data_IF_027873291111
#
_entry.id   IF_027873291111
#
_cell.length_a   1.000
_cell.length_b   1.000
_cell.length_c   1.000
_cell.angle_alpha   90.00
_cell.angle_beta   90.00
_cell.angle_gamma   90.00
#
_symmetry.space_group_name_H-M   'P 1'
#
loop_
_entity.id
_entity.type
_entity.pdbx_description
1 polymer ?
#
# COMPACT_ATOMS: atom_id res chain seq x y z
N UNK A 1 21.15 -19.35 3.80
CA UNK A 1 20.69 -18.16 3.42
C UNK A 1 20.14 -17.08 4.52
N UNK A 2 20.20 -16.21 4.49
CA UNK A 2 20.55 -15.30 6.01
C UNK A 2 19.19 -14.55 6.00
N UNK A 3 18.17 -14.83 6.92
CA UNK A 3 16.86 -14.06 6.75
C UNK A 3 16.67 -13.11 7.88
N UNK A 4 17.93 -13.09 8.65
CA UNK A 4 17.96 -11.72 9.47
C UNK A 4 17.99 -10.49 8.97
N UNK A 5 17.07 -9.39 9.42
CA UNK A 5 17.38 -8.29 9.63
C UNK A 5 18.66 -7.58 9.90
N UNK A 6 19.01 -6.32 8.91
CA UNK A 6 20.63 -5.50 9.00
C UNK A 6 19.97 -4.76 10.42
N UNK A 7 21.29 -4.53 10.95
CA UNK A 7 21.06 -3.48 12.31
C UNK A 7 20.27 -2.33 12.14
N UNK A 8 20.56 -1.20 10.67
CA UNK A 8 19.43 -0.49 10.87
C UNK A 8 17.91 -0.85 10.29
N UNK A 9 17.65 -1.77 9.74
CA UNK A 9 16.47 -1.95 9.58
C UNK A 9 15.71 -2.65 11.09
N UNK A 10 16.40 -3.30 11.88
CA UNK A 10 16.17 -3.34 13.30
C UNK A 10 15.91 -2.27 14.19
N UNK A 11 16.69 -1.08 14.22
CA UNK A 11 17.01 0.11 14.61
C UNK A 11 15.68 0.58 14.18
N UNK A 12 15.25 0.90 12.93
CA UNK A 12 14.19 1.70 11.95
C UNK A 12 12.64 0.90 12.43
N UNK A 13 12.49 -0.60 12.30
CA UNK A 13 11.45 -1.30 12.96
C UNK A 13 11.11 -0.95 14.45
N UNK A 14 12.10 -0.94 15.54
CA UNK A 14 11.98 -0.41 16.86
C UNK A 14 11.62 0.97 17.05
N UNK A 15 12.07 1.89 16.02
CA UNK A 15 11.62 3.37 16.52
C UNK A 15 10.60 3.49 16.06
N UNK A 16 9.65 3.12 14.63
CA UNK A 16 8.27 3.16 14.21
C UNK A 16 7.35 2.30 15.69
N UNK A 17 7.81 0.62 15.43
CA UNK A 17 6.74 0.39 17.08
C UNK A 17 6.79 0.92 18.32
N UNK A 18 7.89 1.87 18.68
CA UNK A 18 8.04 2.54 19.69
C UNK A 18 6.56 3.76 19.51
N UNK A 19 7.16 4.40 18.45
CA UNK A 19 6.44 5.55 18.61
C UNK A 19 4.61 5.07 17.96
N UNK A 20 4.35 3.97 17.24
CA UNK A 20 3.41 3.44 16.92
C UNK A 20 2.47 3.21 18.70
N UNK A 21 3.33 2.92 19.71
CA UNK A 21 2.71 2.23 20.63
C UNK A 21 2.76 3.20 21.75
N UNK A 22 3.04 4.33 21.50
CA UNK A 22 3.02 5.51 22.41
C UNK A 22 1.85 6.15 21.56
N UNK A 23 1.54 6.26 20.31
CA UNK A 23 0.92 7.57 19.57
C UNK A 23 -0.26 7.17 18.82
N UNK A 24 -0.19 5.76 18.64
CA UNK A 24 -0.89 4.95 17.79
C UNK A 24 -1.90 4.54 18.31
N UNK A 25 -2.24 4.03 19.89
CA UNK A 25 -2.92 3.08 20.31
C UNK A 25 -4.49 2.93 20.27
N UNK A 26 -5.38 2.02 20.49
CA UNK A 26 -6.53 1.81 20.15
C UNK A 26 -7.85 2.63 20.04
N UNK A 27 -7.73 3.85 20.84
CA UNK A 27 -8.66 4.90 21.16
C UNK A 27 -7.93 5.90 20.33
N UNK A 28 -6.96 6.17 20.09
CA UNK A 28 -6.28 7.21 18.96
C UNK A 28 -6.62 7.10 17.98
N UNK A 29 -6.27 5.58 17.25
CA UNK A 29 -6.97 5.24 15.65
C UNK A 29 -8.10 5.31 16.04
N UNK A 30 -8.98 4.64 16.92
CA UNK A 30 -10.59 4.92 16.68
C UNK A 30 -11.17 6.44 16.30
N UNK A 31 -10.52 7.37 17.34
CA UNK A 31 -10.98 8.95 16.98
C UNK A 31 -10.23 10.02 15.45
N UNK A 32 -9.13 9.20 14.60
CA UNK A 32 -8.88 9.12 13.87
C UNK A 32 -9.84 8.58 12.58
N UNK A 33 -10.42 7.17 12.85
CA UNK A 33 -11.26 6.45 11.97
C UNK A 33 -12.62 7.06 12.08
N UNK A 34 -13.44 7.85 13.31
CA UNK A 34 -14.69 8.53 13.16
C UNK A 34 -14.54 9.64 12.72
N UNK A 35 -13.51 10.33 12.87
CA UNK A 35 -13.27 11.67 12.03
C UNK A 35 -14.05 11.78 10.42
N UNK A 36 -13.63 12.95 10.26
CA UNK A 36 -14.73 13.01 8.53
C UNK A 36 -13.71 13.12 7.65
N UNK A 37 -12.08 13.44 8.07
CA UNK A 37 -11.22 12.94 6.84
C UNK A 37 -11.30 11.59 7.18
N UNK A 38 -11.03 10.89 8.00
CA UNK A 38 -10.41 9.19 8.21
C UNK A 38 -9.22 9.24 8.44
N UNK A 39 -8.38 9.85 8.43
CA UNK A 39 -6.86 10.38 8.32
C UNK A 39 -6.40 11.41 9.21
N UNK A 40 -4.99 11.21 9.93
CA UNK A 40 -4.83 12.27 10.49
C UNK A 40 -3.47 12.89 10.17
N UNK A 41 -3.58 14.57 9.78
CA UNK A 41 -2.60 15.02 8.98
C UNK A 41 -0.94 15.34 10.33
N UNK A 42 -1.24 14.93 11.79
CA UNK A 42 -0.62 15.09 12.70
C UNK A 42 0.22 13.58 12.46
N UNK A 43 -0.28 12.33 12.31
CA UNK A 43 -0.02 11.73 12.46
C UNK A 43 0.99 11.29 10.86
N UNK A 44 0.73 12.23 9.71
CA UNK A 44 1.41 12.00 8.27
C UNK A 44 2.80 12.79 8.40
N UNK A 45 2.68 14.06 9.19
CA UNK A 45 3.79 14.39 9.49
C UNK A 45 4.96 14.20 10.57
N UNK A 46 4.06 13.10 11.30
CA UNK A 46 5.23 12.55 12.28
C UNK A 46 5.97 11.30 11.65
N UNK A 47 4.81 10.77 10.45
CA UNK A 47 5.37 9.63 10.04
C UNK A 47 6.81 10.26 8.70
N UNK A 48 6.77 11.72 8.50
CA UNK A 48 7.48 12.10 7.50
C UNK A 48 8.18 12.80 8.22
N UNK A 49 8.87 12.71 9.64
CA UNK A 49 9.89 13.06 10.18
C UNK A 49 10.74 11.93 10.57
N UNK A 50 9.83 10.89 11.11
CA UNK A 50 10.70 9.47 11.33
C UNK A 50 11.17 9.31 9.64
N UNK A 51 10.81 9.87 8.80
CA UNK A 51 11.43 9.40 7.28
C UNK A 51 10.85 8.23 7.05
N UNK A 52 9.40 7.91 7.04
CA UNK A 52 8.81 6.46 6.46
C UNK A 52 8.19 7.21 5.38
N UNK A 53 7.92 8.46 5.10
CA UNK A 53 7.69 8.99 3.31
C UNK A 53 8.92 9.07 2.49
N UNK A 54 9.75 9.28 2.73
CA UNK A 54 11.18 9.12 2.29
C UNK A 54 11.81 7.72 1.99
N UNK A 55 11.52 6.46 2.34
CA UNK A 55 11.90 5.04 2.48
C UNK A 55 11.63 4.85 1.41
N UNK A 56 10.77 4.78 0.29
CA UNK A 56 10.44 4.24 -0.68
C UNK A 56 11.02 4.98 -1.79
N UNK A 57 11.34 6.43 -1.42
CA UNK A 57 11.98 7.38 -2.80
C UNK A 57 12.86 7.12 -3.02
N UNK A 58 13.72 7.34 -4.45
CA UNK A 58 15.02 7.37 -4.77
C UNK A 58 16.11 8.12 -3.99
N UNK A 59 17.03 8.20 -3.99
CA UNK A 59 18.51 8.84 -3.43
C UNK A 59 18.55 10.38 -3.90
N UNK A 60 18.07 10.52 -5.76
CA UNK A 60 18.49 11.68 -6.04
C UNK A 60 17.29 12.23 -6.29
N UNK A 61 16.00 11.85 -5.66
CA UNK A 61 14.75 12.68 -5.17
C UNK A 61 14.54 12.81 -3.62
N UNK A 62 15.55 12.75 -2.83
CA UNK A 62 15.84 13.37 -1.71
C UNK A 62 15.53 12.28 -0.41
N UNK A 63 14.80 10.95 -1.05
CA UNK A 63 14.74 9.56 -0.61
C UNK A 63 15.40 8.73 -0.15
N UNK A 64 15.83 7.30 0.69
CA UNK A 64 16.39 6.77 1.42
C UNK A 64 17.03 5.55 0.42
N UNK A 65 16.00 5.46 -1.30
CA UNK A 65 16.30 4.72 -1.76
C UNK A 65 15.94 2.97 -1.13
N UNK A 66 15.03 2.87 -0.17
CA UNK A 66 15.12 1.69 0.47
C UNK A 66 14.08 0.64 -0.05
N UNK A 67 14.78 -0.62 -0.21
CA UNK A 67 14.63 -1.76 -0.90
C UNK A 67 13.02 -2.65 -0.48
N UNK A 68 12.75 -3.42 -0.83
CA UNK A 68 11.13 -4.56 -0.75
C UNK A 68 11.44 -4.97 0.39
N UNK A 69 12.70 -4.83 0.71
CA UNK A 69 13.01 -5.99 2.52
C UNK A 69 12.76 -4.72 3.28
N UNK A 70 13.27 -3.33 3.32
CA UNK A 70 12.76 -2.08 4.24
C UNK A 70 11.30 -1.88 4.14
N UNK A 71 10.79 -2.05 2.79
CA UNK A 71 9.40 -1.60 2.91
C UNK A 71 8.49 -2.69 3.81
N UNK A 72 9.06 -4.40 3.37
CA UNK A 72 8.27 -5.17 3.99
C UNK A 72 8.32 -4.66 6.19
N UNK A 73 9.69 -4.63 6.41
CA UNK A 73 9.79 -3.89 7.55
C UNK A 73 9.28 -2.64 8.35
N UNK A 74 8.97 -1.54 7.50
CA UNK A 74 8.26 -0.99 7.78
C UNK A 74 6.63 -1.29 7.96
N UNK A 75 6.34 -2.01 7.02
CA UNK A 75 4.34 -2.57 6.34
C UNK A 75 4.01 -3.26 7.57
N UNK A 76 5.07 -4.22 8.33
CA UNK A 76 4.79 -4.99 9.06
C UNK A 76 4.42 -4.21 10.70
N UNK A 77 5.32 -2.90 10.97
CA UNK A 77 4.88 -2.42 12.25
C UNK A 77 3.31 -1.59 12.05
N UNK A 78 3.58 -1.06 10.20
CA UNK A 78 2.01 -0.27 10.04
C UNK A 78 1.28 -1.32 10.28
N UNK A 79 1.20 -2.21 10.10
CA UNK A 79 0.31 -3.67 9.98
C UNK A 79 -0.66 -3.79 11.63
N UNK A 80 0.98 -4.06 12.37
CA UNK A 80 0.70 -4.53 14.01
C UNK A 80 -0.05 -3.52 14.94
N UNK A 81 0.22 -2.02 14.06
CA UNK A 81 -1.03 -0.90 14.89
C UNK A 81 -2.19 -0.63 14.16
N UNK A 82 -2.73 -1.42 12.55
CA UNK A 82 -3.51 -1.27 12.29
C UNK A 82 -3.57 0.36 11.79
N UNK A 83 -2.92 1.02 11.16
CA UNK A 83 -2.27 2.50 10.69
C UNK A 83 -3.86 2.70 9.68
N UNK A 84 -4.39 3.52 9.71
CA UNK A 84 -4.93 3.76 8.59
C UNK A 84 -4.64 5.31 7.70
N UNK A 85 -3.27 5.77 8.01
CA UNK A 85 -2.71 7.02 6.97
C UNK A 85 -2.93 6.13 5.62
N UNK A 86 -2.43 7.21 4.99
CA UNK A 86 -2.21 6.81 3.18
C UNK A 86 -0.96 6.10 2.70
N UNK A 87 -0.35 5.53 4.01
CA UNK A 87 1.05 5.50 3.70
C UNK A 87 0.99 4.18 2.44
N UNK A 88 0.45 2.57 2.41
CA UNK A 88 0.11 2.01 1.71
C UNK A 88 0.02 2.88 0.48
N UNK A 89 -0.78 3.56 0.18
CA UNK A 89 -1.38 3.89 -1.22
C UNK A 89 -0.58 4.90 -1.94
N UNK A 90 0.59 5.73 -1.13
CA UNK A 90 1.23 6.73 -1.33
C UNK A 90 2.93 5.59 -1.66
N UNK A 91 3.23 4.49 -1.34
CA UNK A 91 4.53 3.70 -1.02
C UNK A 91 4.27 3.37 -2.62
N UNK A 92 2.82 2.65 -3.00
CA UNK A 92 2.62 2.24 -4.42
C UNK A 92 2.42 3.06 -5.41
N UNK A 93 1.74 4.28 -5.21
CA UNK A 93 2.54 5.44 -5.98
C UNK A 93 3.90 5.53 -6.27
N UNK A 94 4.32 5.90 -5.24
CA UNK A 94 6.30 6.30 -5.96
C UNK A 94 6.48 4.98 -6.56
N UNK A 95 6.20 3.85 -6.71
CA UNK A 95 6.48 2.62 -6.99
C UNK A 95 6.69 2.91 -8.72
N UNK A 96 5.21 3.73 -8.57
CA UNK A 96 4.12 3.62 -10.04
C UNK A 96 5.29 4.64 -11.05
N UNK A 97 5.49 5.83 -10.39
CA UNK A 97 6.37 6.52 -10.87
C UNK A 97 7.50 5.98 -11.38
N UNK A 98 8.56 5.38 -9.88
CA UNK A 98 9.32 4.45 -10.32
C UNK A 98 9.58 3.34 -11.67
N UNK A 99 8.66 2.77 -11.81
CA UNK A 99 8.18 1.91 -12.49
C UNK A 99 8.21 2.60 -13.89
N UNK A 100 7.50 3.42 -13.94
CA UNK A 100 6.75 3.87 -15.17
C UNK A 100 8.25 4.97 -16.17
N UNK A 101 8.87 5.07 -15.73
CA UNK A 101 10.24 5.68 -16.02
C UNK A 101 10.50 6.89 -15.42
N UNK A 102 12.23 7.12 -15.09
CA UNK A 102 12.91 8.35 -14.30
C UNK A 102 11.86 9.60 -14.29
N UNK A 103 10.64 10.38 -14.12
CA UNK A 103 10.30 10.83 -14.35
C UNK A 103 11.52 12.30 -15.06
N UNK A 104 11.31 12.49 -15.71
CA UNK A 104 11.76 14.30 -16.26
C UNK A 104 11.05 15.20 -15.31
N UNK A 105 11.63 16.48 -14.68
CA UNK A 105 11.30 17.34 -14.55
C UNK A 105 10.05 17.78 -12.85
N UNK A 106 8.90 17.13 -13.65
CA UNK A 106 7.63 17.09 -12.41
C UNK A 106 7.38 15.85 -12.04
N UNK A 107 7.72 14.91 -12.21
CA UNK A 107 7.59 13.53 -11.60
C UNK A 107 8.39 13.51 -10.07
N UNK A 108 10.18 14.13 -10.78
CA UNK A 108 11.31 14.34 -9.85
C UNK A 108 10.45 15.40 -8.77
N UNK A 109 10.46 16.13 -9.03
CA UNK A 109 9.40 17.31 -8.51
C UNK A 109 8.45 16.76 -7.20
N UNK A 110 7.69 15.70 -7.82
CA UNK A 110 6.72 15.19 -7.12
C UNK A 110 6.96 14.31 -6.12
N UNK A 111 7.88 13.49 -6.57
CA UNK A 111 8.41 12.60 -5.91
C UNK A 111 9.22 13.16 -4.66
N UNK A 112 10.00 14.68 -4.65
CA UNK A 112 11.01 15.19 -3.71
C UNK A 112 10.02 15.88 -2.44
N UNK A 113 8.58 15.98 -3.27
CA UNK A 113 7.39 16.63 -2.36
C UNK A 113 6.91 15.66 -1.78
N UNK A 114 6.75 14.33 -2.15
CA UNK A 114 6.49 13.14 -1.38
C UNK A 114 7.41 12.58 -0.18
N UNK A 115 8.89 12.51 -0.56
CA UNK A 115 9.58 12.06 0.16
C UNK A 115 9.48 13.02 1.86
N UNK A 116 9.37 14.37 1.58
CA UNK A 116 8.91 15.59 2.13
C UNK A 116 7.71 15.18 3.17
N UNK A 117 6.70 14.64 2.94
CA UNK A 117 5.44 14.15 3.27
C UNK A 117 4.55 15.35 3.15
N UNK A 118 4.92 16.35 2.19
CA UNK A 118 4.06 17.17 1.56
C UNK A 118 2.88 17.06 0.85
N UNK A 119 2.70 15.69 -0.48
CA UNK A 119 2.43 15.06 -1.48
C UNK A 119 2.12 13.84 -1.16
N UNK A 120 0.58 13.08 -1.24
CA UNK A 120 0.52 11.89 -1.19
C UNK A 120 -0.25 11.01 -2.37
N UNK A 121 0.20 10.07 -2.57
CA UNK A 121 -0.56 9.68 -3.71
C UNK A 121 -1.30 8.00 -3.73
N UNK A 122 -1.78 8.04 -4.69
CA UNK A 122 -2.64 6.59 -5.08
C UNK A 122 -2.93 5.96 -6.29
N UNK A 123 -2.75 5.07 -6.83
CA UNK A 123 -3.05 4.51 -7.84
C UNK A 123 -4.22 3.66 -8.28
N UNK A 124 -5.06 4.49 -9.45
CA UNK A 124 -6.62 3.57 -9.62
C UNK A 124 -6.52 2.59 -10.34
N UNK A 125 -6.88 1.27 -9.85
CA UNK A 125 -6.40 0.15 -10.33
C UNK A 125 -7.83 -0.39 -10.70
N UNK A 126 -8.80 -0.04 -10.27
CA UNK A 126 -9.90 -0.65 -10.19
C UNK A 126 -10.85 0.26 -11.30
N UNK A 127 -11.99 -0.68 -12.00
CA UNK A 127 -13.16 -0.27 -12.47
C UNK A 127 -14.54 -0.61 -11.92
N UNK A 128 -15.55 -0.36 -11.83
CA UNK A 128 -16.53 -0.96 -11.50
C UNK A 128 -16.87 -1.93 -12.76
N UNK A 129 -16.46 -2.44 -13.90
CA UNK A 129 -16.84 -3.64 -14.24
C UNK A 129 -15.85 -4.61 -14.90
N UNK A 130 -14.56 -4.45 -14.18
CA UNK A 130 -13.24 -5.07 -14.58
C UNK A 130 -12.81 -6.24 -13.16
N UNK A 131 -13.69 -6.27 -12.09
CA UNK A 131 -13.72 -7.10 -11.48
C UNK A 131 -11.96 -6.92 -11.04
N UNK A 132 -11.45 -8.12 -11.19
CA UNK A 132 -9.95 -8.02 -10.52
C UNK A 132 -9.28 -8.15 -11.65
N UNK A 133 -9.94 -8.14 -13.03
CA UNK A 133 -8.96 -7.79 -14.70
C UNK A 133 -8.50 -6.63 -14.64
N UNK A 134 -6.97 -6.64 -14.07
CA UNK A 134 -5.98 -5.24 -14.54
C UNK A 134 -6.14 -4.14 -15.46
N UNK A 135 -6.49 -5.41 -16.91
CA UNK A 135 -6.34 -5.47 -17.65
C UNK A 135 -7.76 -4.64 -18.76
N UNK A 136 -8.84 -4.80 -18.20
CA UNK A 136 -10.08 -4.49 -18.45
C UNK A 136 -10.37 -3.20 -18.23
N UNK A 137 -9.68 -2.28 -18.73
CA UNK A 137 -10.01 -0.70 -18.35
C UNK A 137 -10.78 -0.15 -19.38
N UNK A 138 -11.82 0.58 -19.21
CA UNK A 138 -13.39 1.38 -19.63
C UNK A 138 -12.91 2.84 -19.63
N UNK A 139 -11.93 3.10 -18.77
CA UNK A 139 -10.85 4.20 -18.75
C UNK A 139 -10.53 5.05 -19.98
N UNK A 140 -10.19 5.90 -21.19
CA UNK A 140 -9.98 5.83 -22.19
C UNK A 140 -8.98 7.36 -22.33
N UNK A 141 -7.67 7.17 -22.47
CA UNK A 141 -6.85 8.44 -22.75
C UNK A 141 -7.07 9.10 -24.17
N UNK A 142 -7.37 10.02 -24.82
CA UNK A 142 -6.98 10.88 -25.47
C UNK A 142 -6.09 11.95 -25.89
N UNK A 143 -5.51 11.97 -26.86
CA UNK A 143 -5.12 13.30 -27.34
C UNK A 143 -5.48 14.31 -27.97
N UNK A 144 -5.30 15.59 -27.38
CA UNK A 144 -6.30 16.77 -28.16
C UNK A 144 -5.09 17.86 -27.92
N UNK A 145 -4.89 18.52 -29.16
CA UNK A 145 -4.44 20.12 -28.95
C UNK A 145 -2.47 19.58 -27.80
N UNK A 146 -2.06 18.65 -28.15
CA UNK A 146 -0.91 18.45 -27.82
C UNK A 146 -1.35 18.04 -25.94
N UNK A 147 -2.44 17.90 -25.84
CA UNK A 147 -2.64 17.41 -24.22
C UNK A 147 -3.31 15.87 -24.27
N UNK A 148 -2.99 15.68 -23.02
CA UNK A 148 -3.58 13.91 -23.04
C UNK A 148 -5.34 14.44 -22.11
N UNK A 149 -5.64 13.62 -21.75
CA UNK A 149 -7.34 13.83 -21.56
C UNK A 149 -7.73 12.44 -21.11
N UNK A 150 -7.82 12.56 -20.01
CA UNK A 150 -8.77 11.16 -19.19
C UNK A 150 -10.39 10.90 -19.56
N UNK A 151 -10.97 10.04 -19.92
CA UNK A 151 -12.36 9.74 -19.48
C UNK A 151 -12.94 8.48 -19.22
N UNK A 152 -13.34 8.35 -17.81
CA UNK A 152 -13.87 7.27 -17.46
C UNK A 152 -13.95 7.29 -15.87
N UNK A 153 -14.29 5.90 -15.03
CA UNK A 153 -14.75 6.03 -13.98
C UNK A 153 -13.71 5.17 -13.30
N UNK A 154 -13.10 5.70 -12.10
CA UNK A 154 -12.29 4.17 -11.48
C UNK A 154 -12.99 4.36 -9.93
N UNK A 155 -12.95 3.24 -9.33
CA UNK A 155 -14.04 2.56 -8.27
C UNK A 155 -12.83 1.94 -7.50
N UNK A 156 -13.22 1.88 -5.97
CA UNK A 156 -12.50 1.48 -4.93
C UNK A 156 -10.86 2.08 -4.77
N UNK A 157 -10.65 3.13 -5.16
CA UNK A 157 -9.37 3.92 -4.89
C UNK A 157 -9.45 4.38 -4.09
N UNK A 158 -7.70 3.53 -2.87
CA UNK A 158 -7.82 3.41 -1.76
C UNK A 158 -7.16 4.95 -1.35
N UNK A 159 -7.60 5.52 -0.45
CA UNK A 159 -6.85 7.00 -0.14
C UNK A 159 -6.90 7.95 -1.07
N UNK A 160 -8.11 7.46 -2.32
CA UNK A 160 -8.37 8.62 -3.37
C UNK A 160 -8.75 9.50 -3.31
N UNK A 161 -9.10 10.03 -1.89
CA UNK A 161 -9.75 11.56 -1.72
C UNK A 161 -8.75 11.88 -0.56
N UNK A 162 -7.36 10.82 -0.17
CA UNK A 162 -6.68 11.91 0.66
C UNK A 162 -5.16 12.37 -0.22
N UNK A 163 -5.46 11.59 -1.41
CA UNK A 163 -4.22 11.92 -2.73
C UNK A 163 -4.26 13.27 -3.08
N UNK A 164 -3.21 13.37 -3.20
CA UNK A 164 -3.01 15.06 -4.03
C UNK A 164 -2.80 14.70 -5.71
N UNK A 165 -2.37 13.29 -6.01
CA UNK A 165 -2.20 13.36 -7.04
C UNK A 165 -2.55 11.50 -7.58
N UNK A 166 -3.47 10.91 -8.53
CA UNK A 166 -3.20 9.53 -8.85
C UNK A 166 -2.53 9.41 -10.20
N UNK A 167 -2.47 8.11 -9.99
CA UNK A 167 -1.44 7.00 -11.19
C UNK A 167 -3.07 6.77 -11.64
N UNK A 168 -3.50 6.61 -12.94
CA UNK A 168 -4.42 6.17 -13.89
C UNK A 168 -4.03 5.26 -14.84
N UNK A 169 -4.06 3.88 -14.66
CA UNK A 169 -4.34 3.65 -15.94
C UNK A 169 -5.46 3.68 -16.68
N UNK A 170 -4.87 3.97 -18.19
CA UNK A 170 -5.95 3.92 -19.03
C UNK A 170 -5.85 3.49 -20.48
N UNK A 171 -6.34 3.39 -21.57
CA UNK A 171 -6.47 2.74 -22.84
C UNK A 171 -6.05 4.02 -23.87
N UNK A 172 -4.75 3.87 -23.87
CA UNK A 172 -4.78 4.82 -25.48
C UNK A 172 -4.94 4.35 -26.79
N UNK A 173 -5.50 5.71 -27.52
CA UNK A 173 -5.22 5.34 -28.91
C UNK A 173 -4.64 4.42 -29.84
N UNK A 174 -5.37 3.29 -30.63
CA UNK A 174 -4.34 2.70 -31.02
C UNK A 174 -4.41 0.83 -30.77
N UNK A 175 -4.30 1.43 -29.14
CA UNK A 175 -4.46 -0.07 -28.48
C UNK A 175 -3.15 0.29 -27.67
N UNK A 176 -3.42 -0.70 -26.09
CA UNK A 176 -2.60 -1.10 -25.14
C UNK A 176 -3.32 -0.11 -23.69
N UNK A 177 -2.48 -0.28 -22.98
CA UNK A 177 -2.01 0.68 -21.88
C UNK A 177 -1.36 1.76 -21.17
N UNK A 178 -2.12 2.78 -20.77
CA UNK A 178 -0.88 3.70 -20.71
C UNK A 178 -1.00 4.30 -18.97
N UNK A 179 -0.13 4.87 -18.02
CA UNK A 179 0.21 5.22 -16.74
C UNK A 179 -0.36 6.70 -17.03
N UNK A 180 -0.96 7.60 -16.56
CA UNK A 180 -1.23 8.72 -16.48
C UNK A 180 -1.33 9.33 -15.01
N UNK A 181 -0.65 10.71 -14.64
CA UNK A 181 -0.55 11.54 -13.62
C UNK A 181 -2.20 12.23 -13.64
N UNK A 182 -2.88 12.27 -12.92
CA UNK A 182 -3.71 13.32 -12.83
C UNK A 182 -3.99 13.77 -11.16
N UNK A 183 -3.60 15.09 -11.10
CA UNK A 183 -3.81 15.76 -10.41
C UNK A 183 -5.47 15.71 -9.65
N UNK A 184 -5.60 16.08 -8.31
CA UNK A 184 -6.95 15.66 -7.80
C UNK A 184 -7.76 17.27 -7.88
N UNK A 185 -7.05 18.10 -8.09
CA UNK A 185 -7.79 19.29 -8.15
C UNK A 185 -8.13 19.73 -10.08
N UNK A 186 -7.77 18.57 -10.41
CA UNK A 186 -7.80 18.71 -12.24
C UNK A 186 -9.29 19.27 -13.15
N UNK A 187 -9.20 20.22 -13.79
CA UNK A 187 -10.74 20.38 -14.37
C UNK A 187 -11.76 18.90 -14.83
N UNK A 188 -12.97 18.47 -14.37
CA UNK A 188 -13.72 17.25 -14.79
C UNK A 188 -13.31 16.27 -14.12
N UNK A 189 -12.58 16.38 -12.95
CA UNK A 189 -12.86 15.46 -11.59
C UNK A 189 -14.08 15.46 -10.76
N UNK A 190 -15.01 14.66 -10.68
CA UNK A 190 -15.84 14.17 -9.70
C UNK A 190 -15.42 12.99 -8.98
N UNK A 191 -15.28 13.45 -7.27
CA UNK A 191 -15.26 12.08 -6.24
C UNK A 191 -16.18 12.43 -5.59
N UNK A 192 -16.03 10.78 -5.13
CA UNK A 192 -16.72 10.11 -3.81
C UNK A 192 -16.40 9.31 -2.75
N UNK A 193 -15.57 9.93 -1.70
CA UNK A 193 -14.95 9.88 -0.77
C UNK A 193 -16.27 8.82 0.35
N UNK A 194 -15.68 7.93 0.95
CA UNK A 194 -16.37 6.66 1.84
C UNK A 194 -15.32 5.96 2.48
N UNK A 195 -15.88 5.25 3.65
CA UNK A 195 -14.88 4.71 4.00
C UNK A 195 -15.40 2.89 4.04
N UNK A 196 -14.33 2.63 3.91
CA UNK A 196 -14.45 0.89 3.87
C UNK A 196 -14.79 0.30 5.06
N UNK A 197 -14.82 -1.09 5.34
CA UNK A 197 -15.15 -1.71 6.55
C UNK A 197 -14.29 -1.98 7.35
N UNK A 198 -12.79 -2.20 7.16
CA UNK A 198 -11.68 -1.87 8.28
C UNK A 198 -11.14 -0.62 8.03
N UNK A 199 -11.98 0.36 8.47
CA UNK A 199 -12.06 1.60 8.44
C UNK A 199 -11.08 2.96 7.85
N UNK A 200 -10.70 1.90 6.64
CA UNK A 200 -9.61 2.95 5.43
C UNK A 200 -10.79 4.05 4.71
N UNK A 201 -9.67 4.41 3.93
CA UNK A 201 -10.83 5.64 3.15
C UNK A 201 -11.15 4.73 1.89
N UNK A 202 -12.03 5.00 0.38
CA UNK A 202 -11.81 4.54 -0.67
C UNK A 202 -11.92 5.88 -1.38
N UNK A 203 -12.31 6.13 -2.38
CA UNK A 203 -13.16 7.48 -3.41
C UNK A 203 -13.57 6.46 -4.94
N UNK A 204 -14.28 6.55 -5.11
CA UNK A 204 -14.85 6.70 -7.10
C UNK A 204 -14.45 7.90 -7.38
N UNK A 205 -13.52 7.74 -8.75
CA UNK A 205 -13.18 8.97 -9.64
C UNK A 205 -13.95 9.17 -11.10
N UNK A 206 -14.50 9.79 -10.94
CA UNK A 206 -14.81 10.09 -12.43
C UNK A 206 -14.34 11.37 -13.16
N UNK A 207 -14.03 10.87 -14.16
CA UNK A 207 -12.98 11.52 -14.89
C UNK A 207 -14.14 12.14 -16.25
N UNK A 208 -13.76 13.37 -16.80
CA UNK A 208 -14.87 13.88 -17.89
C UNK A 208 -13.65 15.02 -18.27
N UNK A 209 -13.45 14.21 -19.70
CA UNK A 209 -12.02 15.18 -20.51
C UNK A 209 -10.92 15.81 -19.42
N UNK A 210 -10.55 15.10 -18.70
CA UNK A 210 -9.45 15.64 -17.12
C UNK A 210 -8.63 15.98 -17.68
N UNK A 211 -7.57 16.79 -17.60
CA UNK A 211 -6.18 16.69 -18.10
C UNK A 211 -5.22 16.11 -17.26
N UNK A 212 -4.41 15.17 -17.96
CA UNK A 212 -3.57 13.96 -17.48
C UNK A 212 -2.10 14.18 -18.44
N UNK A 213 -0.81 14.05 -17.36
CA UNK A 213 0.40 13.95 -18.02
C UNK A 213 0.71 12.47 -18.08
N UNK A 214 0.63 11.85 -19.03
CA UNK A 214 1.24 10.77 -19.52
C UNK A 214 2.62 10.40 -18.87
N UNK A 215 3.46 9.20 -18.43
CA UNK A 215 4.07 8.95 -17.23
C UNK A 215 5.74 8.37 -18.16
N UNK A 216 4.94 7.43 -19.25
CA UNK A 216 5.67 7.11 -19.95
C UNK A 216 4.84 5.83 -21.10
N UNK A 217 5.30 6.90 -22.66
CA UNK A 217 4.38 6.00 -23.87
C UNK A 217 5.57 4.98 -24.05
N UNK A 218 4.10 3.79 -24.16
CA UNK A 218 4.64 2.44 -24.93
C UNK A 218 4.17 1.04 -24.60
N UNK A 219 4.80 0.38 -25.49
CA UNK A 219 4.51 -1.38 -24.95
C UNK A 219 5.03 -2.02 -23.85
N UNK A 220 5.30 -0.89 -22.70
CA UNK A 220 5.80 -1.61 -21.55
C UNK A 220 4.41 -1.56 -20.38
N UNK A 221 3.78 -0.31 -20.70
CA UNK A 221 2.86 0.19 -19.38
C UNK A 221 2.11 -1.10 -19.00
N UNK A 222 1.74 -2.03 -19.92
CA UNK A 222 0.71 -3.09 -19.33
C UNK A 222 1.72 -4.06 -18.43
N UNK A 223 2.65 -4.26 -19.11
CA UNK A 223 3.89 -4.95 -17.96
C UNK A 223 4.67 -3.99 -16.26
N UNK A 224 4.40 -2.46 -16.68
CA UNK A 224 4.50 -1.43 -15.44
C UNK A 224 3.36 -2.03 -14.25
N UNK A 225 2.24 -1.77 -15.32
CA UNK A 225 1.06 -1.97 -14.19
C UNK A 225 0.80 -3.21 -13.79
N UNK A 226 1.19 -4.51 -13.95
CA UNK A 226 1.37 -5.38 -13.22
C UNK A 226 2.44 -5.98 -12.11
N UNK A 227 3.44 -5.09 -12.38
CA UNK A 227 4.42 -5.10 -11.48
C UNK A 227 4.11 -4.04 -10.48
N UNK A 228 3.59 -2.77 -10.54
CA UNK A 228 3.06 -2.01 -9.87
C UNK A 228 2.13 -3.13 -9.03
N UNK A 229 1.38 -3.96 -9.32
CA UNK A 229 0.20 -4.32 -8.85
C UNK A 229 0.82 -5.50 -7.59
N UNK A 230 1.76 -6.18 -8.03
CA UNK A 230 2.46 -7.62 -7.36
C UNK A 230 3.20 -6.52 -5.99
N UNK A 231 3.72 -5.39 -6.42
CA UNK A 231 4.23 -4.70 -5.27
C UNK A 231 3.18 -4.31 -4.12
N UNK A 232 1.94 -3.62 -4.74
CA UNK A 232 0.47 -3.19 -3.97
C UNK A 232 0.66 -4.32 -3.32
N UNK A 233 0.26 -5.94 -3.91
CA UNK A 233 -0.16 -6.64 -3.36
C UNK A 233 0.90 -7.53 -1.80
N UNK A 234 2.43 -7.03 -2.37
CA UNK A 234 3.14 -7.72 -1.77
C UNK A 234 3.10 -6.80 -0.41
N UNK A 235 3.04 -5.53 -0.29
CA UNK A 235 2.54 -4.93 0.72
C UNK A 235 1.72 -4.72 1.77
N UNK A 236 0.49 -5.12 0.79
CA UNK A 236 -0.47 -5.72 1.88
C UNK A 236 0.01 -6.81 2.99
N UNK A 237 0.40 -7.89 1.91
CA UNK A 237 0.62 -9.13 2.82
C UNK A 237 1.68 -8.47 3.83
N UNK A 238 2.55 -8.37 4.08
CA UNK A 238 3.95 -7.24 4.60
C UNK A 238 2.83 -6.81 5.64
N UNK A 239 1.99 -5.72 5.70
CA UNK A 239 0.90 -5.27 6.65
C UNK A 239 -0.10 -6.19 7.30
N UNK A 240 -0.74 -7.44 6.59
CA UNK A 240 -0.78 -8.29 7.11
C UNK A 240 -0.31 -9.23 7.78
N UNK A 241 0.97 -9.64 7.79
CA UNK A 241 2.03 -10.63 8.71
C UNK A 241 2.07 -9.79 9.95
N UNK A 242 1.93 -8.09 9.92
CA UNK A 242 2.10 -7.44 11.49
C UNK A 242 1.09 -7.59 11.64
N UNK A 243 -0.26 -7.50 11.44
CA UNK A 243 -1.53 -7.93 12.18
C UNK A 243 -1.69 -9.26 12.70
N UNK A 244 -1.02 -9.78 11.92
CA UNK A 244 -1.59 -11.50 12.47
C UNK A 244 -0.76 -11.98 13.69
N UNK A 245 1.16 -11.00 13.90
CA UNK A 245 1.64 -11.30 14.70
C UNK A 245 0.77 -10.14 16.33
N UNK A 246 0.84 -9.36 15.94
CA UNK A 246 -0.28 -8.58 17.25
C UNK A 246 -1.98 -9.73 17.30
N UNK A 247 -2.30 -10.32 16.47
CA UNK A 247 -3.45 -11.42 16.86
C UNK A 247 -2.95 -12.37 17.84
N UNK A 248 -2.03 -13.16 17.14
CA UNK A 248 -1.04 -14.40 18.07
C UNK A 248 -0.78 -13.55 19.66
N UNK A 249 -0.01 -12.62 19.84
CA UNK A 249 -0.02 -11.89 20.76
C UNK A 249 -1.27 -11.32 22.16
N UNK A 250 -2.14 -10.93 21.31
CA UNK A 250 -3.19 -10.70 21.99
C UNK A 250 -4.31 -11.66 22.38
N UNK A 251 -4.30 -13.13 21.63
CA UNK A 251 -4.90 -13.90 21.52
C UNK A 251 -4.33 -15.22 22.79
N UNK A 252 -2.86 -15.03 22.72
CA UNK A 252 -2.15 -15.82 23.85
C UNK A 252 -2.43 -15.08 25.35
N UNK A 253 -2.58 -13.70 24.82
CA UNK A 253 -2.42 -13.04 26.58
C UNK A 253 -3.62 -12.96 27.28
N UNK A 254 -5.00 -12.83 25.97
CA UNK A 254 -6.42 -12.93 26.62
C UNK A 254 -6.37 -14.18 27.27
N UNK A 255 -6.00 -15.29 26.49
CA UNK A 255 -6.37 -16.50 27.42
C UNK A 255 -5.45 -17.15 28.78
N UNK A 256 -4.22 -16.12 28.19
CA UNK A 256 -3.97 -16.72 30.06
C UNK A 256 -4.53 -15.66 30.86
N UNK A 257 -5.38 -14.40 31.02
CA UNK A 257 -5.86 -13.70 31.54
C UNK A 257 -7.18 -14.40 32.08
N UNK A 258 -7.95 -14.81 31.09
CA UNK A 258 -9.36 -15.04 30.79
C UNK A 258 -9.56 -16.24 31.95
N UNK A 259 -10.42 -16.18 32.85
CA UNK A 259 -10.80 -17.49 33.66
C UNK A 259 -12.24 -17.98 33.17
N UNK A 260 -12.32 -19.56 33.14
CA UNK A 260 -13.25 -19.90 33.55
C UNK A 260 -13.78 -21.52 34.06
N UNK A 261 -14.25 -21.96 34.65
CA UNK A 261 -14.31 -23.55 35.28
C UNK A 261 -12.95 -23.46 36.54
N UNK A 262 -12.60 -22.10 36.89
CA UNK A 262 -11.98 -22.05 38.33
C UNK A 262 -10.38 -21.99 37.53
N UNK A 263 -10.01 -22.19 36.44
CA UNK A 263 -8.61 -21.63 35.88
C UNK A 263 -9.11 -21.07 34.99
N UNK A 264 -7.07 -20.05 34.32
CA UNK A 264 -7.08 -19.68 33.28
C UNK A 264 -7.43 -20.59 31.44
N UNK A 265 -8.06 -19.52 30.59
CA UNK A 265 -8.68 -20.81 29.26
C UNK A 265 -7.55 -21.50 28.69
N UNK A 266 -6.58 -20.51 28.67
CA UNK A 266 -5.27 -20.97 28.37
C UNK A 266 -4.82 -22.30 28.81
N UNK A 267 -4.94 -23.07 29.98
CA UNK A 267 -5.04 -24.73 30.15
C UNK A 267 -5.52 -25.51 29.25
N UNK A 268 -6.60 -25.12 28.79
CA UNK A 268 -7.54 -26.06 27.34
C UNK A 268 -6.90 -26.26 26.48
N UNK A 269 -6.68 -27.62 26.46
CA UNK A 269 -5.85 -28.61 25.33
C UNK A 269 -6.69 -27.63 23.99
N UNK A 270 -8.21 -27.89 24.17
CA UNK A 270 -8.66 -27.41 22.70
C UNK A 270 -8.44 -26.04 22.39
N UNK A 271 -8.25 -25.01 23.29
CA UNK A 271 -7.75 -23.87 22.76
C UNK A 271 -6.31 -23.34 22.60
N UNK A 272 -5.35 -24.45 22.95
CA UNK A 272 -3.44 -24.60 22.68
C UNK A 272 -3.53 -25.00 21.39
N UNK A 273 -4.33 -26.14 21.17
CA UNK A 273 -4.11 -26.25 19.47
C UNK A 273 -4.71 -25.54 18.39
N UNK A 274 -5.27 -24.52 18.72
CA UNK A 274 -6.06 -23.44 18.09
C UNK A 274 -4.90 -22.51 18.31
N UNK A 275 -4.07 -21.98 19.05
CA UNK A 275 -3.37 -20.93 18.95
C UNK A 275 -1.97 -21.76 18.67
N UNK A 276 -1.72 -22.79 18.10
CA UNK A 276 -0.60 -23.59 17.43
C UNK A 276 -1.03 -23.27 16.05
N UNK A 277 -2.59 -23.76 15.45
CA UNK A 277 -2.60 -23.01 14.39
C UNK A 277 -2.50 -22.61 13.62
N UNK A 278 -3.09 -21.07 14.62
CA UNK A 278 -2.65 -19.70 14.24
C UNK A 278 -1.87 -19.70 14.22
N UNK A 279 0.04 -19.70 14.95
CA UNK A 279 1.03 -19.62 14.53
C UNK A 279 1.64 -20.10 13.68
N UNK A 280 0.86 -21.59 13.53
CA UNK A 280 1.81 -22.26 12.52
C UNK A 280 1.04 -21.16 10.89
N UNK A 281 -0.08 -20.82 10.34
CA UNK A 281 -0.55 -19.81 9.52
C UNK A 281 0.08 -18.55 9.37
N UNK A 282 0.37 -18.05 10.56
CA UNK A 282 1.30 -16.71 10.52
C UNK A 282 2.63 -16.83 10.13
N UNK A 283 3.54 -18.09 10.38
CA UNK A 283 4.75 -18.38 10.27
C UNK A 283 5.33 -18.43 8.85
N UNK A 284 3.66 -19.60 8.11
CA UNK A 284 3.38 -19.83 6.60
C UNK A 284 3.40 -17.95 5.70
N UNK A 285 2.17 -17.05 6.31
CA UNK A 285 2.15 -16.10 5.53
C UNK A 285 3.36 -15.28 5.64
N UNK A 286 4.43 -15.52 6.87
CA UNK A 286 5.93 -14.57 6.98
C UNK A 286 6.58 -15.06 6.19
N UNK A 287 6.85 -16.18 5.84
CA UNK A 287 7.84 -17.17 4.88
C UNK A 287 7.83 -16.64 3.87
N UNK A 288 6.33 -16.71 3.46
CA UNK A 288 5.61 -16.75 1.74
C UNK A 288 6.35 -14.86 1.52
N UNK A 289 6.02 -14.31 2.34
CA UNK A 289 5.75 -12.99 2.17
C UNK A 289 7.19 -12.50 2.10
N UNK A 290 8.31 -13.24 2.61
CA UNK A 290 9.33 -12.68 2.84
C UNK A 290 9.95 -12.85 1.52
N UNK A 291 9.33 -14.44 0.91
CA UNK A 291 9.98 -14.75 -0.50
C UNK A 291 9.49 -14.21 -1.79
N UNK A 292 8.48 -13.51 -1.39
CA UNK A 292 8.21 -12.15 -2.19
C UNK A 292 8.39 -11.36 -2.57
N UNK A 293 9.23 -10.59 -1.38
CA UNK A 293 10.05 -9.61 -0.71
C UNK A 293 11.34 -9.76 -2.36
N UNK A 294 11.98 -10.95 -1.61
CA UNK A 294 13.57 -11.45 -2.57
C UNK A 294 13.03 -11.57 -3.80
N UNK A 295 11.79 -12.14 -4.13
CA UNK A 295 12.06 -11.99 -5.97
C UNK A 295 11.39 -11.06 -6.22
N UNK A 296 10.94 -10.13 -5.69
CA UNK A 296 10.26 -8.42 -6.29
C UNK A 296 11.77 -7.87 -6.27
N UNK A 297 12.56 -8.01 -5.25
CA UNK A 297 14.21 -7.47 -6.00
C UNK A 297 15.28 -8.13 -7.12
N UNK A 298 14.96 -9.14 -7.30
CA UNK A 298 15.29 -9.78 -8.15
C UNK A 298 15.43 -9.65 -9.47
N UNK A 299 14.37 -9.09 -9.72
CA UNK A 299 14.02 -8.03 -11.12
C UNK A 299 13.34 -9.98 -11.87
N UNK A 300 13.09 -10.88 -11.97
CA UNK A 300 12.17 -12.06 -12.48
C UNK A 300 11.06 -11.64 -12.71
N UNK A 301 10.20 -11.51 -13.52
CA UNK A 301 8.59 -11.29 -13.47
C UNK A 301 7.85 -12.14 -13.14
N UNK A 302 8.52 -13.65 -13.23
CA UNK A 302 7.65 -15.02 -13.10
C UNK A 302 7.99 -15.23 -12.09
N UNK A 303 8.99 -15.31 -11.00
CA UNK A 303 9.34 -15.39 -10.43
C UNK A 303 8.43 -14.48 -8.84
N UNK A 304 8.73 -13.02 -9.62
CA UNK A 304 7.59 -12.30 -8.96
C UNK A 304 6.24 -12.37 -8.27
N UNK A 305 5.90 -13.16 -9.75
CA UNK A 305 4.19 -13.07 -9.72
C UNK A 305 4.45 -14.11 -9.02
N UNK A 306 4.59 -15.62 -9.18
CA UNK A 306 4.30 -16.67 -9.09
C UNK A 306 4.97 -16.46 -6.62
N UNK A 307 5.54 -15.82 -6.57
CA UNK A 307 5.81 -16.03 -5.30
C UNK A 307 4.71 -14.55 -4.32
N UNK A 308 4.38 -13.67 -5.07
CA UNK A 308 3.20 -12.36 -4.15
C UNK A 308 2.22 -13.28 -4.33
N UNK A 309 1.36 -13.96 -5.42
CA UNK A 309 0.28 -14.92 -5.48
C UNK A 309 0.22 -15.87 -4.40
N UNK A 310 1.65 -16.46 -4.17
CA UNK A 310 1.58 -17.27 -3.23
C UNK A 310 1.44 -16.64 -1.99
N UNK A 311 1.77 -15.89 -1.37
CA UNK A 311 2.19 -14.72 -0.50
C UNK A 311 0.64 -14.42 -0.10
N UNK A 312 -0.15 -13.67 -1.29
CA UNK A 312 -2.02 -12.91 -1.09
C UNK A 312 -2.72 -14.53 -1.03
N UNK A 313 -2.29 -15.49 -1.67
CA UNK A 313 -3.33 -16.67 -1.21
C UNK A 313 -2.99 -17.16 0.35
N UNK A 314 -2.04 -17.10 0.79
CA UNK A 314 -1.62 -17.92 1.80
C UNK A 314 -2.30 -16.78 3.28
N UNK A 315 -1.87 -15.61 2.97
CA UNK A 315 -2.35 -14.84 3.60
C UNK A 315 -3.73 -14.20 3.88
N UNK A 316 -4.73 -14.56 2.93
CA UNK A 316 -5.87 -14.39 2.13
C UNK A 316 -6.90 -16.01 2.97
N UNK A 317 -5.91 -17.10 3.60
CA UNK A 317 -6.94 -18.02 3.68
C UNK A 317 -7.07 -18.44 5.40
#
# INVERSE_FOLDING_TARGET
>A
MDFSFTDEQQQFADALRRYLGEQYGFDARQAIVRSDAGVSDAQWSAFAELGLTALPVPEAQGGFGGGPVDMLVAMQELGRALVVEPYWATAVGIEALRVAGPGTGDDAALLEAVALGQKRLAVAFHEPRARYDLYELGTQARERGGACRLTGIKSVVQHGAQAHAWIVPARVDGGGIGLFVVERDAAGVKLVDYRTIDGQRAATIELHETPARQLTGGARDAAALEQIADYATFLLCAEAVGALDELNRATVEYTKTREQFGVPIARFQALQHRMVDMLIHAEQARSLTYLAAVRYAGGDADARRKAVSAAKARVGA
#
